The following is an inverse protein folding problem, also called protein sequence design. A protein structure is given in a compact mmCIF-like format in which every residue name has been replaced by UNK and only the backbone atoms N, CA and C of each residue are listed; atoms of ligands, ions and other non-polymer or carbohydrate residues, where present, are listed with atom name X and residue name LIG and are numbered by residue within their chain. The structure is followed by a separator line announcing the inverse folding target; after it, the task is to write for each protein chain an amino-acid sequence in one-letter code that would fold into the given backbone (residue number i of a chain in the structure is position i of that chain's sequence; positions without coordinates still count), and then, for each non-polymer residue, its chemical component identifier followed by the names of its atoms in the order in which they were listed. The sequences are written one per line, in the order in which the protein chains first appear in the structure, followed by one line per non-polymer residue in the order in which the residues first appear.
data_IF_578355260285
#
_entry.id   IF_578355260285
#
_cell.length_a   1.000
_cell.length_b   1.000
_cell.length_c   1.000
_cell.angle_alpha   90.00
_cell.angle_beta   90.00
_cell.angle_gamma   90.00
#
_symmetry.space_group_name_H-M   'P 1'
#
loop_
_entity.id
_entity.type
_entity.pdbx_description
1 polymer ?
#
# COMPACT_ATOMS: atom_id res chain seq x y z
N UNK A 1 19.77 -15.17 -2.08
CA UNK A 1 19.63 -13.67 -2.30
C UNK A 1 19.27 -13.31 -1.16
N UNK A 2 20.43 -12.35 -0.59
CA UNK A 2 19.96 -11.64 0.70
C UNK A 2 19.01 -10.95 0.48
N UNK A 3 18.78 -9.91 1.91
CA UNK A 3 17.64 -8.84 1.68
C UNK A 3 18.95 -7.50 1.11
N UNK A 4 19.70 -7.57 1.22
CA UNK A 4 20.38 -5.86 0.68
C UNK A 4 20.63 -6.29 -0.97
N UNK A 5 20.23 -7.81 -1.70
CA UNK A 5 20.39 -7.59 -2.89
C UNK A 5 18.75 -7.53 -3.54
N UNK A 6 17.96 -7.59 -2.57
CA UNK A 6 16.97 -6.89 -2.99
C UNK A 6 16.33 -5.67 -2.99
N UNK A 7 17.19 -4.84 -1.57
CA UNK A 7 17.28 -3.44 -1.52
C UNK A 7 17.88 -2.77 -2.83
N UNK A 8 18.84 -3.50 -3.81
CA UNK A 8 19.47 -2.56 -4.73
C UNK A 8 18.88 -2.98 -6.14
N UNK A 9 17.51 -4.44 -5.97
CA UNK A 9 16.91 -4.74 -7.12
C UNK A 9 15.52 -3.51 -6.72
N UNK A 10 15.41 -3.03 -5.70
CA UNK A 10 14.58 -1.61 -5.64
C UNK A 10 14.63 -0.47 -5.86
N UNK A 11 16.20 -0.56 -6.09
CA UNK A 11 16.69 0.98 -5.56
C UNK A 11 17.27 1.85 -5.20
N UNK A 12 16.52 1.38 -3.82
CA UNK A 12 16.22 1.68 -1.85
C UNK A 12 17.71 1.38 -1.27
N UNK A 13 19.13 1.23 -2.05
CA UNK A 13 20.25 0.77 -1.15
C UNK A 13 20.81 2.34 -0.89
N UNK A 14 20.57 3.61 -1.34
CA UNK A 14 20.55 4.89 -1.20
C UNK A 14 20.28 5.38 -0.46
N UNK A 15 19.16 5.65 -0.07
CA UNK A 15 17.79 6.36 0.61
C UNK A 15 18.28 5.70 2.13
N UNK A 16 18.46 4.02 1.84
CA UNK A 16 18.86 3.41 3.41
C UNK A 16 20.46 4.24 4.00
N UNK A 17 20.78 4.84 3.16
CA UNK A 17 22.40 5.14 3.54
C UNK A 17 21.93 6.67 4.01
N UNK A 18 21.02 7.26 3.42
CA UNK A 18 20.64 8.26 4.18
C UNK A 18 20.23 8.52 5.48
N UNK A 19 20.83 9.30 6.53
CA UNK A 19 20.17 9.31 7.69
C UNK A 19 18.72 10.80 8.11
N UNK A 20 18.61 11.53 7.20
CA UNK A 20 17.60 11.88 7.21
C UNK A 20 16.39 11.57 6.80
N UNK A 21 16.71 10.46 5.83
CA UNK A 21 15.75 9.62 5.00
C UNK A 21 15.18 8.02 6.06
N UNK A 22 13.86 8.53 6.68
CA UNK A 22 12.80 7.61 6.96
C UNK A 22 12.75 6.35 6.61
N UNK A 23 13.58 5.00 7.14
CA UNK A 23 12.80 3.81 6.14
C UNK A 23 12.65 2.83 7.88
N UNK A 24 11.80 2.17 7.32
CA UNK A 24 11.50 0.73 7.68
C UNK A 24 12.09 -0.39 6.94
N UNK A 25 12.67 -1.90 6.90
CA UNK A 25 12.61 -2.70 6.20
C UNK A 25 12.92 -4.12 6.87
N UNK A 26 11.83 -4.76 7.02
CA UNK A 26 11.17 -6.30 7.23
C UNK A 26 11.40 -7.10 6.31
N UNK A 27 12.29 -8.62 6.45
CA UNK A 27 12.49 -9.71 5.93
C UNK A 27 11.40 -10.45 6.70
N UNK A 28 10.51 -11.33 5.64
CA UNK A 28 9.44 -12.42 6.95
C UNK A 28 9.21 -11.43 7.88
N UNK A 29 9.15 -11.31 8.85
CA UNK A 29 8.43 -10.99 10.39
C UNK A 29 9.48 -10.00 11.16
N UNK A 30 11.01 -10.31 10.59
CA UNK A 30 12.34 -9.67 11.56
C UNK A 30 12.36 -7.89 10.76
N UNK A 31 11.97 -7.12 11.93
CA UNK A 31 12.77 -5.97 11.32
C UNK A 31 14.55 -5.89 10.86
N UNK A 32 14.65 -5.62 10.22
CA UNK A 32 16.45 -5.36 9.68
C UNK A 32 17.28 -4.50 9.48
N UNK A 33 16.19 -3.13 9.44
CA UNK A 33 16.81 -1.73 9.44
C UNK A 33 15.70 -0.87 9.89
N UNK A 34 15.77 -0.12 10.61
CA UNK A 34 14.55 1.13 10.76
C UNK A 34 15.25 2.80 10.99
N UNK A 35 15.17 3.63 10.20
CA UNK A 35 15.49 4.79 10.87
C UNK A 35 14.31 5.88 10.76
N UNK A 36 14.31 6.58 11.65
CA UNK A 36 13.40 7.77 12.13
C UNK A 36 13.57 8.64 11.85
N UNK A 37 12.67 10.08 11.75
CA UNK A 37 13.10 11.51 11.66
C UNK A 37 12.06 12.24 12.79
N UNK A 38 12.27 13.10 13.06
CA UNK A 38 11.53 14.08 14.17
C UNK A 38 10.30 13.92 13.74
N UNK A 39 9.18 13.45 14.64
CA UNK A 39 7.34 13.57 14.33
C UNK A 39 6.87 12.52 13.58
N UNK A 40 8.12 11.41 13.37
CA UNK A 40 7.69 9.99 13.02
C UNK A 40 8.04 8.92 14.24
N UNK A 41 6.53 8.49 14.16
CA UNK A 41 6.98 7.24 15.27
C UNK A 41 6.66 5.92 14.51
N UNK A 42 7.55 4.71 14.58
CA UNK A 42 7.16 3.68 14.25
C UNK A 42 7.48 2.31 15.19
N UNK A 43 6.40 1.99 15.70
CA UNK A 43 6.69 0.55 16.32
C UNK A 43 6.35 -0.45 15.77
N UNK A 44 7.03 -1.74 16.13
CA UNK A 44 7.24 -2.58 15.41
C UNK A 44 7.36 -4.07 16.68
N UNK A 45 6.58 -5.10 16.27
CA UNK A 45 5.84 -6.14 17.37
C UNK A 45 5.88 -7.52 16.39
N UNK A 46 7.22 -8.09 16.54
CA UNK A 46 6.98 -9.75 15.54
C UNK A 46 5.59 -10.55 16.62
N UNK A 47 5.11 -10.85 15.47
CA UNK A 47 3.89 -12.23 16.16
C UNK A 47 4.28 -13.19 15.48
N UNK A 48 3.39 -14.57 16.01
CA UNK A 48 3.62 -16.13 15.26
C UNK A 48 3.89 -16.28 14.20
N UNK A 49 2.60 -15.25 13.06
CA UNK A 49 2.57 -15.32 11.57
C UNK A 49 3.25 -14.26 10.92
N UNK A 50 3.83 -13.11 11.65
CA UNK A 50 3.81 -11.49 11.02
C UNK A 50 4.47 -10.54 11.53
N UNK A 51 4.14 -9.34 11.58
CA UNK A 51 4.50 -8.08 12.42
C UNK A 51 3.22 -7.38 12.68
N UNK A 52 3.39 -6.48 13.58
CA UNK A 52 2.58 -5.62 13.75
C UNK A 52 3.21 -4.36 13.59
N UNK A 53 2.83 -3.27 12.81
CA UNK A 53 3.65 -2.11 12.52
C UNK A 53 2.46 -0.98 13.12
N UNK A 54 2.81 0.15 13.42
CA UNK A 54 2.42 0.94 13.73
C UNK A 54 2.63 2.63 13.35
N UNK A 55 2.44 3.07 12.68
CA UNK A 55 2.57 4.73 12.46
C UNK A 55 2.20 5.53 12.59
N UNK A 56 2.88 6.80 13.50
CA UNK A 56 1.98 7.72 14.02
C UNK A 56 3.10 9.00 13.22
N UNK A 57 3.10 9.97 12.65
CA UNK A 57 3.12 10.79 12.61
C UNK A 57 2.34 12.35 13.36
N UNK A 58 2.94 13.34 14.28
CA UNK A 58 3.06 14.31 14.94
C UNK A 58 2.08 15.21 14.24
N UNK A 59 1.18 15.93 15.04
CA UNK A 59 0.10 17.14 14.46
C UNK A 59 1.04 17.74 13.94
N UNK A 60 1.11 18.73 12.60
CA UNK A 60 1.29 19.85 11.70
C UNK A 60 3.16 19.42 11.66
N UNK A 61 3.36 17.86 11.97
CA UNK A 61 4.47 17.75 11.15
C UNK A 61 4.58 17.59 9.55
N UNK A 62 5.06 17.96 8.74
CA UNK A 62 5.59 17.83 7.58
C UNK A 62 6.91 16.56 7.55
N UNK A 63 6.73 15.67 7.15
CA UNK A 63 7.57 14.60 6.57
C UNK A 63 8.17 14.95 5.70
N UNK A 64 9.39 15.85 5.21
CA UNK A 64 9.76 16.40 4.05
C UNK A 64 10.42 15.34 2.69
N UNK A 65 11.08 14.13 3.40
CA UNK A 65 11.25 13.10 2.51
C UNK A 65 10.12 12.23 2.40
N UNK A 66 10.38 11.21 1.06
CA UNK A 66 9.69 10.11 0.87
C UNK A 66 9.99 9.06 2.21
N UNK A 67 9.53 8.21 2.87
CA UNK A 67 9.77 7.59 3.71
C UNK A 67 9.59 6.03 3.28
N UNK A 68 10.40 5.21 3.18
CA UNK A 68 10.59 4.12 2.41
C UNK A 68 10.53 2.64 3.42
N UNK A 69 9.52 2.07 2.92
CA UNK A 69 8.89 0.72 3.47
C UNK A 69 9.36 -0.34 3.00
N UNK A 70 10.16 -1.37 3.11
CA UNK A 70 10.49 -2.55 2.11
C UNK A 70 10.08 -3.74 3.05
N UNK A 71 9.28 -4.43 2.25
CA UNK A 71 8.46 -5.70 2.96
C UNK A 71 8.78 -6.96 1.89
N UNK A 72 9.96 -7.32 2.50
CA UNK A 72 11.12 -8.85 1.33
C UNK A 72 10.41 -10.07 2.24
N UNK A 73 10.32 -11.14 1.04
CA UNK A 73 10.10 -12.77 1.66
C UNK A 73 11.79 -13.07 0.78
N UNK A 74 12.58 -13.40 1.72
CA UNK A 74 13.98 -14.11 1.02
C UNK A 74 13.50 -15.65 0.51
N UNK A 75 12.81 -16.20 1.37
CA UNK A 75 12.33 -17.87 1.28
C UNK A 75 11.59 -18.15 -0.33
N UNK A 76 11.73 -19.26 -0.40
CA UNK A 76 10.60 -19.59 -1.54
C UNK A 76 9.55 -20.17 -1.00
N UNK A 77 9.44 -20.66 0.09
CA UNK A 77 7.85 -20.76 0.90
C UNK A 77 7.68 -20.26 2.13
N UNK A 78 6.78 -18.94 2.35
CA UNK A 78 6.72 -18.82 3.72
C UNK A 78 5.08 -17.92 3.61
N UNK A 79 4.76 -17.92 4.88
CA UNK A 79 3.60 -16.60 5.22
C UNK A 79 4.23 -15.61 5.74
N UNK A 80 3.83 -14.61 5.38
CA UNK A 80 3.95 -13.12 6.09
C UNK A 80 2.53 -12.30 5.88
N UNK A 81 2.02 -11.93 7.06
CA UNK A 81 0.98 -11.62 7.31
C UNK A 81 1.77 -10.19 8.55
N UNK A 82 0.63 -9.15 8.27
CA UNK A 82 1.29 -7.45 8.49
C UNK A 82 0.23 -7.22 9.00
N UNK A 83 -0.16 -6.82 10.16
CA UNK A 83 -0.92 -5.83 10.42
C UNK A 83 -0.64 -4.38 10.87
N UNK A 84 -1.33 -2.93 10.23
CA UNK A 84 -0.42 -2.27 9.96
C UNK A 84 -1.79 -1.27 10.17
N UNK A 85 -1.11 -0.18 11.18
CA UNK A 85 -1.88 1.07 11.93
C UNK A 85 -0.83 2.03 11.56
N UNK A 86 -1.99 3.41 11.11
CA UNK A 86 -1.37 4.12 10.74
C UNK A 86 -2.54 5.73 10.73
N UNK A 87 -1.86 6.51 11.57
CA UNK A 87 -2.50 7.61 12.11
C UNK A 87 -1.54 9.00 12.15
N UNK A 88 -1.63 9.30 10.77
CA UNK A 88 -1.48 11.02 10.41
C UNK A 88 -2.25 11.95 11.09
N UNK A 89 -1.48 12.46 11.99
CA UNK A 89 -2.39 13.75 12.98
C UNK A 89 -2.76 14.71 12.26
N UNK A 90 -3.48 15.78 13.04
CA UNK A 90 -3.94 17.17 12.61
C UNK A 90 -3.28 18.05 12.25
N UNK A 91 -3.27 18.18 10.35
CA UNK A 91 -2.51 19.02 9.77
C UNK A 91 -0.94 18.39 9.61
N UNK A 92 -0.86 17.10 9.69
CA UNK A 92 0.55 16.25 9.20
C UNK A 92 0.72 16.03 8.24
N UNK A 93 1.91 15.88 7.27
CA UNK A 93 2.06 15.19 6.01
C UNK A 93 3.11 14.54 5.37
N UNK A 94 2.68 13.25 5.67
CA UNK A 94 3.62 12.41 4.75
C UNK A 94 3.75 11.50 3.90
N UNK A 95 4.80 11.05 2.72
CA UNK A 95 4.72 10.37 1.94
C UNK A 95 5.45 9.17 1.95
N UNK A 96 5.13 7.96 2.00
CA UNK A 96 5.33 6.64 1.91
C UNK A 96 5.29 6.16 0.28
N UNK A 97 6.55 5.33 0.35
CA UNK A 97 7.07 4.03 -1.07
C UNK A 97 7.41 2.92 -0.46
N UNK A 98 6.62 2.02 -0.79
CA UNK A 98 6.44 0.76 -0.18
C UNK A 98 7.08 -0.12 -1.34
N UNK A 99 8.15 -0.98 -1.04
CA UNK A 99 8.39 -2.00 -2.17
C UNK A 99 8.02 -3.53 -1.29
N UNK A 100 7.76 -4.76 -2.35
CA UNK A 100 6.83 -6.11 -1.82
C UNK A 100 8.04 -7.07 -2.35
N UNK A 101 8.93 -7.13 -2.08
CA UNK A 101 10.12 -8.28 -3.01
C UNK A 101 9.92 -9.30 -2.61
N UNK A 102 9.90 -9.92 -3.38
CA UNK A 102 9.58 -11.70 -3.77
C UNK A 102 10.15 -12.53 -4.74
N UNK A 103 11.57 -12.53 -4.90
CA UNK A 103 12.31 -12.78 -6.31
C UNK A 103 12.08 -14.71 -6.04
N UNK A 104 11.69 -15.52 -5.34
CA UNK A 104 11.80 -16.90 -5.50
C UNK A 104 10.81 -17.48 -5.42
N UNK A 105 9.22 -16.70 -5.03
CA UNK A 105 8.19 -17.21 -4.51
C UNK A 105 7.49 -18.64 -5.20
N UNK A 106 7.71 -19.57 -4.95
CA UNK A 106 7.59 -20.63 -5.37
C UNK A 106 6.27 -21.14 -4.29
N UNK A 107 6.11 -21.09 -3.40
CA UNK A 107 5.02 -21.36 -1.94
C UNK A 107 4.30 -20.20 -1.11
N UNK A 108 4.27 -18.37 -1.40
CA UNK A 108 4.49 -17.24 -0.37
C UNK A 108 3.05 -17.20 -0.58
N UNK A 109 2.80 -16.56 0.85
CA UNK A 109 1.54 -15.67 1.13
C UNK A 109 2.03 -14.90 2.08
N UNK A 110 1.34 -13.38 1.08
CA UNK A 110 1.15 -12.23 1.87
C UNK A 110 0.34 -11.90 2.17
N UNK A 111 -0.19 -11.48 3.38
CA UNK A 111 -1.29 -10.72 3.84
C UNK A 111 -1.16 -9.70 4.47
N UNK A 112 -2.10 -8.87 4.38
CA UNK A 112 -1.72 -7.27 4.88
C UNK A 112 -3.04 -6.85 5.17
N UNK A 113 -3.03 -6.67 6.57
CA UNK A 113 -4.47 -6.00 7.02
C UNK A 113 -3.95 -4.46 7.57
N UNK A 114 -4.59 -3.44 7.38
CA UNK A 114 -4.53 -2.06 7.60
C UNK A 114 -5.66 -1.35 7.60
N UNK A 115 -5.24 -0.62 8.52
CA UNK A 115 -6.19 0.87 9.11
C UNK A 115 -5.69 1.90 9.46
N UNK A 116 -6.21 2.99 8.63
CA UNK A 116 -5.44 4.03 8.19
C UNK A 116 -6.79 5.37 8.60
N UNK A 117 -6.02 6.29 9.70
CA UNK A 117 -6.69 7.62 10.12
C UNK A 117 -6.11 8.72 9.25
N UNK A 118 -6.54 8.96 8.46
CA UNK A 118 -6.14 10.63 8.31
C UNK A 118 -6.89 11.31 8.37
N UNK A 119 -5.61 12.22 10.05
CA UNK A 119 -6.84 13.77 10.52
C UNK A 119 -6.60 14.49 10.05
N UNK A 120 -7.70 15.33 10.32
CA UNK A 120 -8.36 17.04 9.64
C UNK A 120 -7.31 17.54 9.20
N UNK A 121 -7.30 18.31 8.27
CA UNK A 121 -6.09 18.57 7.04
C UNK A 121 -4.82 17.90 7.09
N UNK A 122 -4.82 16.95 7.38
CA UNK A 122 -3.51 16.39 7.08
C UNK A 122 -3.61 15.75 5.60
N UNK A 123 -2.24 14.95 4.92
CA UNK A 123 -2.08 14.45 3.84
C UNK A 123 -1.23 13.04 3.54
N UNK A 124 -1.98 12.30 3.46
CA UNK A 124 -1.04 10.79 3.42
C UNK A 124 -1.12 10.30 2.28
N UNK A 125 0.12 10.15 1.08
CA UNK A 125 0.62 9.57 0.09
C UNK A 125 1.37 8.30 -0.06
N UNK A 126 0.85 7.13 -0.49
CA UNK A 126 1.02 5.72 -0.33
C UNK A 126 1.11 5.08 -1.70
N UNK A 127 2.27 4.66 -2.11
CA UNK A 127 3.12 3.99 -3.76
C UNK A 127 3.75 2.81 -2.79
N UNK A 128 2.99 1.81 -3.23
CA UNK A 128 3.44 0.45 -3.73
C UNK A 128 3.86 0.26 -4.54
N UNK A 129 5.11 -0.69 -4.59
CA UNK A 129 5.85 -1.32 -6.01
C UNK A 129 6.06 -2.64 -5.59
N UNK A 130 5.28 -3.39 -6.23
CA UNK A 130 5.66 -4.88 -6.06
C UNK A 130 6.54 -5.95 -7.66
N UNK A 131 7.96 -6.71 -7.21
CA UNK A 131 8.67 -6.78 -7.72
C UNK A 131 8.28 -8.71 -7.18
N UNK A 132 8.24 -9.08 -7.96
CA UNK A 132 7.58 -10.63 -8.05
C UNK A 132 8.66 -11.25 -9.15
N UNK A 133 8.60 -12.87 -8.36
CA UNK A 133 9.34 -13.73 -9.59
C UNK A 133 8.69 -14.07 -10.69
N UNK A 134 9.17 -14.93 -11.04
CA UNK A 134 8.41 -15.07 -12.82
C UNK A 134 7.62 -16.59 -13.00
N UNK A 135 8.18 -17.34 -11.72
CA UNK A 135 7.35 -18.65 -10.92
C UNK A 135 5.57 -18.73 -10.99
N UNK A 136 5.26 -17.51 -10.55
CA UNK A 136 3.99 -16.95 -10.11
C UNK A 136 3.23 -17.67 -8.76
N UNK A 137 4.26 -18.48 -7.86
CA UNK A 137 4.32 -19.28 -6.40
C UNK A 137 3.84 -18.22 -5.74
N UNK A 138 3.15 -16.92 -5.61
CA UNK A 138 2.73 -16.03 -4.58
C UNK A 138 1.48 -15.58 -4.74
N UNK A 139 0.78 -15.70 -3.87
CA UNK A 139 -0.60 -15.02 -3.04
C UNK A 139 -0.26 -14.36 -2.28
N UNK A 140 -1.38 -12.40 -2.72
CA UNK A 140 -1.72 -11.00 -2.37
C UNK A 140 -2.45 -10.60 -1.60
N UNK A 141 -2.76 -10.56 -0.42
CA UNK A 141 -4.12 -10.16 -0.08
C UNK A 141 -4.30 -8.71 0.93
N UNK A 142 -3.90 -7.71 0.20
CA UNK A 142 -3.64 -6.85 0.98
C UNK A 142 -5.00 -6.16 1.21
N UNK A 143 -5.62 -5.71 2.28
CA UNK A 143 -6.46 -5.20 3.13
C UNK A 143 -6.72 -4.28 3.74
N UNK A 144 -7.46 -2.99 3.68
CA UNK A 144 -7.72 -1.86 3.91
C UNK A 144 -8.16 -1.09 4.44
N UNK A 145 -9.30 -0.59 5.49
CA UNK A 145 -10.05 0.31 6.28
C UNK A 145 -9.26 1.92 6.14
N UNK A 146 -9.42 2.77 5.47
CA UNK A 146 -9.25 4.34 5.69
C UNK A 146 -10.08 4.97 5.85
N UNK A 147 -9.98 5.90 7.15
CA UNK A 147 -10.93 6.84 7.25
C UNK A 147 -10.04 8.65 7.01
N UNK A 148 -11.03 9.59 6.31
CA UNK A 148 -10.41 10.62 6.38
C UNK A 148 -11.34 11.76 6.72
N UNK A 149 -10.69 12.32 8.03
CA UNK A 149 -11.48 13.40 8.83
C UNK A 149 -11.42 14.60 7.62
N UNK A 150 -12.06 15.59 8.18
CA UNK A 150 -12.79 17.09 7.26
C UNK A 150 -11.21 17.31 6.53
N UNK A 151 -11.39 17.49 5.31
CA UNK A 151 -10.18 18.05 4.44
C UNK A 151 -9.14 17.40 4.42
N UNK A 152 -9.11 16.57 4.92
CA UNK A 152 -7.58 15.38 4.76
C UNK A 152 -7.92 14.76 3.43
N UNK A 153 -6.30 14.52 2.97
CA UNK A 153 -6.25 14.12 1.80
C UNK A 153 -5.46 13.05 1.59
N UNK A 154 -5.74 11.96 0.73
CA UNK A 154 -5.52 10.62 0.87
C UNK A 154 -5.22 9.97 -0.58
N UNK A 155 -4.14 9.90 -0.94
CA UNK A 155 -3.41 9.06 -2.64
C UNK A 155 -2.75 7.59 -2.17
N UNK A 156 -3.25 6.75 -3.41
CA UNK A 156 -2.63 5.49 -3.35
C UNK A 156 -2.48 4.97 -4.35
N UNK A 157 -1.38 4.41 -4.95
CA UNK A 157 -0.67 3.96 -6.11
C UNK A 157 -0.79 2.19 -5.97
N UNK A 158 -1.12 1.21 -6.42
CA UNK A 158 -0.45 0.07 -5.88
C UNK A 158 0.12 -0.14 -7.77
N UNK A 159 1.20 -1.12 -7.64
CA UNK A 159 1.71 -1.29 -9.25
C UNK A 159 2.82 -2.37 -8.81
N UNK A 160 1.52 -3.34 -9.49
CA UNK A 160 2.33 -5.07 -9.75
C UNK A 160 2.30 -5.34 -11.38
N UNK A 161 3.33 -5.29 -11.59
CA UNK A 161 3.88 -5.15 -13.08
C UNK A 161 5.23 -5.87 -13.98
N UNK A 162 5.94 -6.08 -12.43
CA UNK A 162 7.39 -6.50 -12.69
C UNK A 162 7.09 -8.11 -12.24
N UNK A 163 7.10 -9.09 -12.96
CA UNK A 163 6.76 -10.47 -12.58
C UNK A 163 5.86 -11.18 -12.70
N UNK A 164 5.52 -12.34 -11.98
CA UNK A 164 4.02 -13.07 -12.19
C UNK A 164 3.15 -12.52 -10.93
N UNK A 165 1.93 -12.26 -11.69
CA UNK A 165 0.58 -11.74 -10.35
C UNK A 165 1.08 -12.67 -9.60
N UNK A 166 0.75 -14.34 -9.59
CA UNK A 166 0.54 -15.41 -8.83
C UNK A 166 -1.20 -15.07 -8.57
N UNK A 167 -1.63 -15.16 -7.11
CA UNK A 167 -2.33 -14.27 -7.26
C UNK A 167 -2.78 -13.45 -6.36
N UNK A 168 -3.58 -12.83 -7.01
CA UNK A 168 -3.80 -10.98 -6.18
C UNK A 168 -5.31 -10.45 -5.60
N UNK A 169 -5.41 -10.22 -4.33
CA UNK A 169 -6.98 -10.05 -4.22
C UNK A 169 -6.77 -9.29 -3.29
N UNK A 170 -7.13 -7.54 -3.83
CA UNK A 170 -6.91 -6.71 -2.91
C UNK A 170 -8.62 -6.33 -2.50
N UNK A 171 -8.60 -5.56 -1.37
CA UNK A 171 -9.61 -5.27 -0.86
C UNK A 171 -9.66 -3.52 -0.23
N UNK A 172 -10.09 -2.90 -0.74
CA UNK A 172 -10.28 -1.50 -0.28
C UNK A 172 -11.42 -0.60 -0.07
N UNK A 173 -11.27 -0.21 0.89
CA UNK A 173 -12.15 0.70 1.76
C UNK A 173 -12.41 2.08 2.24
N UNK A 174 -12.56 3.11 1.80
CA UNK A 174 -11.90 4.54 2.19
C UNK A 174 -13.59 5.35 2.52
N UNK A 175 -13.47 6.01 3.17
CA UNK A 175 -14.46 6.86 3.91
C UNK A 175 -14.60 8.18 4.29
N UNK A 176 -15.01 9.21 3.38
CA UNK A 176 -14.37 10.82 3.36
C UNK A 176 -15.23 11.65 3.69
N UNK A 177 -14.97 12.35 4.80
CA UNK A 177 -15.63 13.38 5.58
C UNK A 177 -15.73 15.02 4.64
N UNK A 178 -16.04 15.72 5.65
CA UNK A 178 -16.32 17.34 4.92
C UNK A 178 -15.03 17.72 3.58
N UNK A 179 -15.07 18.16 2.38
CA UNK A 179 -13.98 18.09 1.84
C UNK A 179 -12.59 17.27 1.71
N UNK A 180 -12.93 15.99 2.09
CA UNK A 180 -11.57 15.18 2.11
C UNK A 180 -11.69 14.65 0.99
N UNK A 181 -10.29 14.39 0.17
CA UNK A 181 -10.17 13.79 -1.21
C UNK A 181 -9.66 12.86 -1.11
N UNK A 182 -9.80 11.99 -1.63
CA UNK A 182 -9.18 10.55 -2.24
C UNK A 182 -8.82 10.37 -3.10
N UNK A 183 -8.07 9.70 -3.35
CA UNK A 183 -7.63 8.99 -5.17
C UNK A 183 -6.62 7.80 -5.05
N UNK A 184 -7.24 6.60 -5.48
CA UNK A 184 -6.56 5.37 -5.74
C UNK A 184 -6.79 5.04 -6.99
N UNK A 185 -5.65 4.74 -7.33
CA UNK A 185 -4.53 4.02 -8.51
C UNK A 185 -3.97 2.34 -8.46
N UNK A 186 -4.75 1.57 -9.12
CA UNK A 186 -4.18 0.50 -9.13
C UNK A 186 -3.50 0.20 -10.74
N UNK A 187 -2.60 -0.64 -10.85
CA UNK A 187 -1.48 -0.77 -11.99
C UNK A 187 -1.25 -2.18 -11.85
N UNK A 188 -1.88 -3.37 -12.87
CA UNK A 188 -1.76 -4.33 -12.48
C UNK A 188 -1.61 -5.71 -14.13
N UNK A 189 -0.31 -6.10 -14.47
CA UNK A 189 0.32 -6.92 -15.13
C UNK A 189 0.26 -8.19 -15.16
N UNK A 190 -1.01 -8.74 -15.41
CA UNK A 190 -1.28 -10.07 -15.17
C UNK A 190 -0.60 -11.26 -16.54
N UNK A 191 -0.30 -12.46 -16.47
CA UNK A 191 0.24 -13.58 -17.92
C UNK A 191 0.24 -15.09 -17.25
N UNK A 192 -0.13 -15.30 -18.19
CA UNK A 192 0.09 -17.10 -18.26
C UNK A 192 -1.28 -17.42 -17.76
N UNK A 193 -1.29 -17.82 -16.23
CA UNK A 193 -2.56 -18.11 -15.30
C UNK A 193 -2.73 -17.60 -14.25
N UNK A 194 -2.28 -16.19 -14.20
CA UNK A 194 -2.23 -15.12 -13.27
C UNK A 194 -3.92 -15.07 -12.63
N UNK A 195 -4.36 -14.40 -11.21
CA UNK A 195 -5.70 -14.35 -10.91
C UNK A 195 -5.45 -13.22 -10.66
N UNK A 196 -6.24 -12.38 -11.15
CA UNK A 196 -6.36 -10.84 -10.28
C UNK A 196 -7.91 -10.66 -10.09
N UNK A 197 -7.82 -10.15 -8.80
CA UNK A 197 -8.98 -9.69 -8.12
C UNK A 197 -9.32 -8.45 -7.41
N UNK A 198 -9.73 -7.19 -7.95
CA UNK A 198 -9.72 -5.74 -7.33
C UNK A 198 -10.92 -5.54 -6.56
N UNK A 199 -10.99 -5.20 -5.42
CA UNK A 199 -12.16 -4.29 -4.62
C UNK A 199 -12.05 -3.43 -4.29
N UNK A 200 -12.23 -1.97 -5.10
CA UNK A 200 -12.03 -0.65 -4.16
C UNK A 200 -13.30 0.27 -4.24
N UNK A 201 -13.79 0.60 -2.57
CA UNK A 201 -14.58 1.53 -2.13
C UNK A 201 -14.46 2.88 -1.97
N UNK A 202 -15.40 3.71 -2.45
CA UNK A 202 -15.02 5.01 -1.83
C UNK A 202 -16.43 5.46 -1.20
N UNK A 203 -16.40 5.85 0.26
CA UNK A 203 -17.87 6.49 0.57
C UNK A 203 -17.65 7.90 1.02
N UNK A 204 -18.24 8.81 0.27
CA UNK A 204 -18.30 10.43 -0.26
C UNK A 204 -19.28 10.52 1.33
N UNK A 205 -19.32 10.75 2.35
CA UNK A 205 -20.88 10.95 3.43
C UNK A 205 -20.22 12.23 3.59
N UNK A 206 -19.54 13.05 3.84
CA UNK A 206 -18.92 14.63 3.89
C UNK A 206 -19.38 15.66 2.90
N UNK A 207 -19.59 16.70 3.40
CA UNK A 207 -20.27 18.08 2.19
C UNK A 207 -19.30 18.17 1.11
N UNK A 208 -18.86 17.96 0.13
CA UNK A 208 -17.60 18.58 -0.90
C UNK A 208 -16.98 17.64 -0.74
N UNK A 209 -16.92 16.68 0.12
CA UNK A 209 -16.04 15.02 -0.47
C UNK A 209 -15.70 14.44 -1.89
N UNK A 210 -14.80 14.11 -2.24
CA UNK A 210 -14.06 13.82 -3.71
C UNK A 210 -13.22 12.53 -3.47
N UNK A 211 -13.59 12.34 -4.80
CA UNK A 211 -12.97 10.65 -5.04
C UNK A 211 -12.72 10.08 -6.44
N UNK A 212 -11.32 9.48 -6.62
CA UNK A 212 -11.24 8.78 -7.76
C UNK A 212 -10.40 7.80 -7.50
N UNK A 213 -10.78 6.57 -7.96
CA UNK A 213 -10.55 5.33 -8.44
C UNK A 213 -10.39 4.85 -9.88
N UNK A 214 -9.14 4.63 -10.02
CA UNK A 214 -8.59 4.35 -11.62
C UNK A 214 -7.93 3.60 -11.36
N UNK A 215 -8.72 2.29 -12.45
CA UNK A 215 -7.61 0.44 -12.27
C UNK A 215 -7.03 0.53 -13.98
N UNK A 216 -6.23 0.18 -14.27
CA UNK A 216 -5.28 -0.10 -15.25
C UNK A 216 -4.67 -1.80 -15.10
N UNK A 217 -5.72 -2.48 -15.77
CA UNK A 217 -5.35 -3.94 -15.72
C UNK A 217 -5.13 -4.71 -16.96
N UNK A 218 -3.88 -4.91 -17.28
CA UNK A 218 -3.54 -5.67 -18.57
C UNK A 218 -3.16 -7.59 -18.34
N UNK A 219 -3.95 -8.23 -19.31
CA UNK A 219 -3.95 -9.55 -18.84
C UNK A 219 -3.81 -10.53 -20.08
N UNK A 220 -2.98 -11.32 -20.16
CA UNK A 220 -2.54 -12.38 -20.76
C UNK A 220 -2.42 -13.54 -20.86
N UNK A 221 -2.33 -14.77 -21.92
CA UNK A 221 -2.52 -16.06 -21.94
C UNK A 221 -4.32 -16.44 -21.09
N UNK A 222 -3.96 -17.16 -20.69
CA UNK A 222 -5.26 -17.42 -19.85
C UNK A 222 -5.37 -17.10 -18.24
N UNK A 223 -4.73 -15.94 -17.91
CA UNK A 223 -4.92 -15.28 -16.99
C UNK A 223 -6.15 -14.51 -16.58
N UNK A 224 -6.90 -14.31 -15.66
CA UNK A 224 -8.12 -13.63 -15.33
C UNK A 224 -7.79 -12.24 -14.64
N UNK A 225 -8.63 -11.52 -14.64
CA UNK A 225 -9.16 -9.79 -13.87
C UNK A 225 -10.46 -9.84 -13.32
N UNK A 226 -10.85 -9.81 -12.12
CA UNK A 226 -12.40 -9.45 -12.44
C UNK A 226 -11.99 -8.09 -10.98
N UNK A 227 -12.44 -6.75 -11.81
CA UNK A 227 -12.31 -5.44 -11.14
C UNK A 227 -14.15 -5.20 -10.35
N UNK A 228 -14.21 -4.80 -9.42
CA UNK A 228 -15.02 -4.19 -8.33
C UNK A 228 -14.57 -3.03 -7.94
N UNK A 229 -15.26 -1.75 -8.25
CA UNK A 229 -15.29 -0.26 -8.18
C UNK A 229 -16.23 0.48 -7.61
N UNK A 230 -16.41 0.49 -6.52
CA UNK A 230 -17.57 1.43 -6.01
C UNK A 230 -17.73 2.91 -5.39
N UNK A 231 -17.94 3.98 -5.82
CA UNK A 231 -18.30 5.05 -5.17
C UNK A 231 -19.59 5.34 -4.78
N UNK A 232 -19.68 5.87 -3.78
CA UNK A 232 -20.77 6.31 -3.26
C UNK A 232 -20.83 7.47 -2.59
N UNK A 233 -21.41 8.36 -3.65
CA UNK A 233 -21.52 9.45 -2.36
C UNK A 233 -23.12 10.30 -1.99
N UNK A 234 -23.21 10.37 -0.87
CA UNK A 234 -24.39 10.84 -0.22
C UNK A 234 -24.44 11.93 0.32
N UNK A 235 -23.85 12.62 -0.04
CA UNK A 235 -23.55 14.65 0.84
C UNK A 235 -23.58 15.47 -0.29
N UNK A 236 -24.21 16.83 0.20
CA UNK A 236 -24.26 17.57 -0.77
C UNK A 236 -22.58 17.90 -1.36
N UNK A 237 -22.91 18.35 -2.99
CA UNK A 237 -22.01 18.50 -3.35
C UNK A 237 -20.73 17.44 -3.58
N UNK A 238 -20.93 16.52 -2.77
CA UNK A 238 -20.00 15.33 -3.29
C UNK A 238 -19.56 14.80 -4.84
N UNK A 239 -18.06 14.39 -5.58
CA UNK A 239 -18.43 14.15 -6.35
C UNK A 239 -17.53 12.94 -6.33
N UNK A 240 -17.81 11.53 -7.33
CA UNK A 240 -17.09 10.55 -7.30
C UNK A 240 -16.60 10.27 -8.99
N UNK A 241 -15.56 9.99 -9.33
CA UNK A 241 -15.50 9.48 -10.29
C UNK A 241 -14.83 7.78 -10.51
N UNK A 242 -14.52 7.08 -11.27
CA UNK A 242 -14.61 5.72 -11.28
C UNK A 242 -13.91 5.43 -13.12
N UNK A 243 -12.55 5.34 -13.45
CA UNK A 243 -12.34 5.42 -14.70
C UNK A 243 -11.25 3.65 -14.56
N UNK A 244 -11.88 2.46 -15.36
CA UNK A 244 -11.41 1.17 -15.55
C UNK A 244 -10.98 1.11 -16.58
N UNK A 245 -9.90 0.07 -17.10
CA UNK A 245 -9.23 0.22 -17.94
C UNK A 245 -8.73 -1.13 -18.48
N UNK A 246 -9.26 -2.04 -18.58
CA UNK A 246 -8.92 -3.59 -19.18
C UNK A 246 -8.44 -4.03 -20.31
N UNK A 247 -6.68 -4.07 -20.47
CA UNK A 247 -6.37 -4.69 -21.84
C UNK A 247 -6.30 -6.48 -21.85
#
# INVERSE_FOLDING_TARGET
MEIDDLLKLAGEDEALKDKETAHLTINLNKVVSKNIVPGLHIDTEEIEDGINVKVIVDEGIVIEKKVHMCFGVTHDKALQKIVMEIDVKKNAKISILSHCIFPKAIDVKHIMDAKVRVREGASYSYEEKHIHSMEGGIEVYPKAEIELDKNARFKTEFELIKGRVGKLDIDYEITGKEGSVMEMTSKVSGRSDDLIKIREAGNLIGEKARGVLTSRVAVRGNAKAEVYNVMVATAPYARGHVDCKEI
#
